data_IF_695501124550
#
_entry.id   IF_695501124550
#
_cell.length_a   1.000
_cell.length_b   1.000
_cell.length_c   1.000
_cell.angle_alpha   90.00
_cell.angle_beta   90.00
_cell.angle_gamma   90.00
#
_symmetry.space_group_name_H-M   'P 1'
#
loop_
_entity.id
_entity.type
_entity.pdbx_description
1 polymer ?
#
# COMPACT_ATOMS: atom_id res chain seq x y z
N UNK A 1 26.80 14.77 4.92
CA UNK A 1 26.56 14.60 3.44
C UNK A 1 25.12 14.47 3.77
N UNK A 2 24.09 15.23 3.31
CA UNK A 2 22.27 15.06 3.34
C UNK A 2 22.45 14.47 1.91
N UNK A 3 21.66 12.65 2.11
CA UNK A 3 21.03 12.13 0.84
C UNK A 3 20.11 13.28 0.65
N UNK A 4 20.52 13.15 -1.09
CA UNK A 4 19.45 13.65 -2.06
C UNK A 4 18.43 13.01 -1.95
N UNK A 5 16.90 13.16 -1.69
CA UNK A 5 16.05 12.53 -1.44
C UNK A 5 15.48 12.15 -3.34
N UNK A 6 15.64 10.96 -3.62
CA UNK A 6 15.92 10.68 -4.95
C UNK A 6 14.52 11.02 -5.68
N UNK A 7 14.31 11.79 -6.60
CA UNK A 7 13.11 12.85 -7.01
C UNK A 7 11.74 11.33 -8.12
N UNK A 8 11.02 11.51 -7.22
CA UNK A 8 9.88 10.47 -7.98
C UNK A 8 9.77 10.79 -9.39
N UNK A 9 10.02 9.51 -9.97
CA UNK A 9 9.87 10.41 -11.68
C UNK A 9 8.36 10.16 -12.37
N UNK A 10 7.43 10.60 -12.47
CA UNK A 10 6.24 10.16 -12.67
C UNK A 10 6.61 8.87 -13.88
N UNK A 11 5.52 7.87 -13.50
CA UNK A 11 5.67 6.94 -14.91
C UNK A 11 7.14 5.65 -14.89
N UNK A 12 7.98 5.72 -13.74
CA UNK A 12 9.20 4.74 -13.62
C UNK A 12 8.52 4.69 -12.57
N UNK A 13 8.98 3.01 -12.16
CA UNK A 13 8.99 2.51 -10.93
C UNK A 13 10.29 2.41 -10.40
N UNK A 14 10.37 2.39 -8.74
CA UNK A 14 11.30 2.25 -7.81
C UNK A 14 11.58 0.79 -7.63
N UNK A 15 12.45 0.23 -6.65
CA UNK A 15 13.05 -1.21 -6.88
C UNK A 15 11.82 -1.64 -5.76
N UNK A 16 10.94 -0.89 -4.84
CA UNK A 16 10.30 -1.77 -4.33
C UNK A 16 8.58 -1.80 -4.88
N UNK A 17 7.91 -0.80 -5.90
CA UNK A 17 7.26 -0.71 -6.88
C UNK A 17 7.23 -1.55 -8.04
N UNK A 18 8.50 -2.23 -8.39
CA UNK A 18 8.93 -3.10 -9.48
C UNK A 18 9.10 -4.71 -9.02
N UNK A 19 9.73 -4.42 -7.18
CA UNK A 19 9.28 -5.99 -7.16
C UNK A 19 7.55 -6.43 -6.77
N UNK A 20 6.69 -5.39 -6.14
CA UNK A 20 5.16 -5.36 -6.13
C UNK A 20 4.90 -5.59 -7.11
N UNK A 21 4.86 -5.13 -8.63
CA UNK A 21 4.65 -5.17 -9.59
C UNK A 21 4.57 -6.54 -10.15
N UNK A 22 5.85 -7.78 -9.98
CA UNK A 22 6.09 -8.80 -10.03
C UNK A 22 5.12 -9.44 -9.10
N UNK A 23 5.18 -8.92 -7.94
CA UNK A 23 3.60 -10.20 -6.97
C UNK A 23 2.64 -9.99 -7.34
N UNK A 24 1.97 -8.72 -8.13
CA UNK A 24 0.87 -8.47 -8.78
C UNK A 24 0.65 -9.44 -9.99
N UNK A 25 1.69 -9.65 -10.87
CA UNK A 25 1.89 -10.20 -12.11
C UNK A 25 1.53 -11.78 -11.83
N UNK A 26 2.35 -12.57 -10.91
CA UNK A 26 2.19 -13.91 -10.12
C UNK A 26 0.47 -13.77 -9.85
N UNK A 27 0.35 -13.17 -8.94
CA UNK A 27 -1.51 -13.60 -8.59
C UNK A 27 -2.09 -13.14 -9.50
N UNK A 28 -1.69 -12.13 -10.70
CA UNK A 28 -2.59 -12.26 -12.18
C UNK A 28 -2.58 -13.64 -13.13
N UNK A 29 -1.60 -14.27 -12.97
CA UNK A 29 -1.27 -15.69 -13.42
C UNK A 29 -2.34 -16.40 -12.75
N UNK A 30 -2.04 -16.61 -11.44
CA UNK A 30 -2.94 -17.75 -10.64
C UNK A 30 -4.28 -17.16 -10.28
N UNK A 31 -4.86 -16.10 -11.17
CA UNK A 31 -6.50 -15.94 -10.86
C UNK A 31 -6.77 -15.02 -9.66
N UNK A 32 -5.98 -15.09 -9.06
CA UNK A 32 -6.50 -13.88 -7.43
C UNK A 32 -6.80 -12.81 -7.88
N UNK A 33 -6.20 -12.13 -9.00
CA UNK A 33 -6.80 -10.61 -9.39
C UNK A 33 -6.61 -11.07 -10.63
N UNK A 34 -7.93 -10.26 -11.15
CA UNK A 34 -8.12 -9.65 -12.94
C UNK A 34 -7.13 -9.50 -13.76
N UNK A 35 -7.11 -7.83 -12.99
CA UNK A 35 -5.89 -7.23 -13.98
C UNK A 35 -5.02 -6.37 -12.22
N UNK A 36 -4.22 -5.47 -12.99
CA UNK A 36 -3.38 -4.21 -12.37
C UNK A 36 -2.36 -3.12 -13.32
N UNK A 37 -2.47 -1.39 -12.52
CA UNK A 37 -2.15 -0.63 -13.47
C UNK A 37 -1.40 -0.22 -12.97
N UNK A 38 -0.34 0.48 -13.03
CA UNK A 38 0.29 1.00 -12.12
C UNK A 38 0.32 2.86 -12.81
N UNK A 39 0.60 3.49 -11.08
CA UNK A 39 -0.20 5.00 -11.46
C UNK A 39 -1.27 5.21 -12.48
N UNK A 40 -2.93 4.58 -11.79
CA UNK A 40 -4.17 4.69 -12.99
C UNK A 40 -4.29 6.06 -13.11
N UNK A 41 -4.54 6.59 -11.79
CA UNK A 41 -5.29 7.95 -11.57
C UNK A 41 -5.03 8.71 -10.35
N UNK A 42 -5.17 10.21 -10.29
CA UNK A 42 -5.15 10.88 -9.51
C UNK A 42 -6.55 11.63 -8.67
N UNK A 43 -6.66 10.91 -7.69
CA UNK A 43 -7.68 11.69 -6.56
C UNK A 43 -7.61 12.59 -6.17
N UNK A 44 -8.38 13.62 -6.46
CA UNK A 44 -8.62 15.32 -6.11
C UNK A 44 -9.14 14.98 -4.79
N UNK A 45 -8.52 15.02 -3.31
CA UNK A 45 -8.71 15.15 -2.07
C UNK A 45 -9.39 16.46 -1.80
N UNK A 46 -8.93 17.95 -2.41
CA UNK A 46 -9.26 18.95 -1.67
C UNK A 46 -8.91 19.95 -3.04
N UNK A 47 -9.04 21.45 -2.95
CA UNK A 47 -8.21 22.24 -3.70
C UNK A 47 -6.50 22.33 -3.89
N UNK A 48 -6.55 21.93 -5.02
CA UNK A 48 -4.45 21.71 -5.19
C UNK A 48 -3.55 20.34 -4.34
N UNK A 49 -4.75 19.39 -3.57
CA UNK A 49 -4.52 18.57 -3.13
C UNK A 49 -4.90 16.78 -3.52
N UNK A 50 -3.81 16.44 -4.01
CA UNK A 50 -4.00 15.27 -4.63
C UNK A 50 -3.22 14.05 -4.30
N UNK A 51 -3.76 12.83 -4.80
CA UNK A 51 -3.39 11.99 -4.51
C UNK A 51 -3.26 10.88 -5.60
N UNK A 52 -1.96 9.89 -5.52
CA UNK A 52 -1.70 9.23 -6.89
C UNK A 52 -1.31 7.79 -6.28
N UNK A 53 -2.55 6.61 -6.10
CA UNK A 53 -1.88 5.56 -5.95
C UNK A 53 -0.81 4.74 -6.80
N UNK A 54 -0.11 4.13 -6.04
CA UNK A 54 1.23 3.61 -7.12
C UNK A 54 0.24 2.43 -8.44
N UNK A 55 -0.42 1.57 -7.88
CA UNK A 55 -1.26 0.30 -8.25
C UNK A 55 -2.94 0.65 -8.21
N UNK A 56 -3.46 0.26 -9.35
CA UNK A 56 -4.79 -0.23 -9.25
C UNK A 56 -4.80 -1.64 -9.17
N UNK A 57 -5.36 -2.56 -8.83
CA UNK A 57 -5.96 -3.83 -8.86
C UNK A 57 -7.55 -4.24 -8.87
N UNK A 58 -7.66 -4.61 -9.88
CA UNK A 58 -9.16 -5.30 -9.69
C UNK A 58 -9.64 -6.76 -9.40
N UNK A 59 -10.22 -6.71 -8.42
CA UNK A 59 -10.55 -8.19 -7.85
C UNK A 59 -11.57 -8.92 -8.76
N UNK A 60 -11.36 -10.42 -8.77
CA UNK A 60 -12.42 -11.22 -9.15
C UNK A 60 -13.74 -10.72 -9.22
N UNK A 61 -14.03 -10.18 -7.57
CA UNK A 61 -15.42 -9.99 -7.28
C UNK A 61 -16.18 -8.85 -7.60
N UNK A 62 -15.35 -8.09 -8.91
CA UNK A 62 -15.30 -6.75 -8.53
C UNK A 62 -14.86 -5.38 -8.19
N UNK A 63 -14.37 -5.71 -7.38
CA UNK A 63 -13.64 -4.27 -6.11
C UNK A 63 -12.54 -4.22 -6.74
N UNK A 64 -12.49 -2.86 -6.49
CA UNK A 64 -11.21 -1.79 -6.90
C UNK A 64 -10.43 -1.66 -5.84
N UNK A 65 -9.20 -1.92 -5.80
CA UNK A 65 -7.99 -1.71 -4.64
C UNK A 65 -7.22 -0.91 -4.59
N UNK A 66 -7.10 -0.06 -4.38
CA UNK A 66 -5.87 0.75 -4.70
C UNK A 66 -4.66 0.94 -3.74
N UNK A 67 -3.32 0.35 -4.45
CA UNK A 67 -2.45 -0.02 -3.33
C UNK A 67 -1.33 1.07 -3.38
N UNK A 68 -0.47 1.33 -2.00
CA UNK A 68 0.72 2.56 -2.46
C UNK A 68 1.91 1.26 -1.18
N UNK A 69 2.85 1.48 -2.21
CA UNK A 69 3.94 0.84 -1.83
C UNK A 69 5.09 1.67 -1.19
N UNK A 70 5.17 0.95 0.04
CA UNK A 70 5.99 1.74 0.83
C UNK A 70 7.36 0.67 1.61
N UNK A 71 8.56 0.83 1.59
CA UNK A 71 9.36 -0.01 2.08
C UNK A 71 9.12 -0.54 3.54
N UNK A 72 9.41 -1.62 3.89
CA UNK A 72 8.94 -1.98 5.51
C UNK A 72 10.54 -2.13 6.45
N UNK A 73 10.25 -1.43 7.73
CA UNK A 73 10.92 -1.98 8.95
C UNK A 73 10.37 -2.21 10.09
N UNK A 74 11.73 -2.97 10.79
CA UNK A 74 11.00 -3.23 12.24
C UNK A 74 10.82 -2.28 13.20
N UNK A 75 9.29 -1.88 13.39
CA UNK A 75 8.82 -0.80 14.92
C UNK A 75 9.26 -1.66 15.83
N UNK A 76 9.97 -1.13 16.78
CA UNK A 76 10.03 -1.08 18.63
C UNK A 76 8.45 -0.75 18.96
N UNK A 77 7.68 -1.82 19.67
CA UNK A 77 6.76 -1.76 20.19
C UNK A 77 6.92 -1.09 21.69
N UNK A 78 5.72 -0.04 22.43
CA UNK A 78 5.96 0.22 23.90
C UNK A 78 6.59 -1.50 24.90
N UNK A 79 6.24 -2.25 24.81
CA UNK A 79 6.28 -3.40 25.65
C UNK A 79 7.65 -4.00 25.27
N UNK A 80 8.51 -3.42 23.97
CA UNK A 80 10.30 -3.97 23.53
C UNK A 80 9.91 -4.88 22.79
N UNK A 81 8.83 -5.58 22.08
CA UNK A 81 8.70 -6.27 20.96
C UNK A 81 8.78 -5.73 19.71
N UNK A 82 9.21 -5.96 18.50
CA UNK A 82 9.59 -5.60 17.72
C UNK A 82 8.50 -5.71 16.67
N UNK A 83 7.78 -4.98 15.53
CA UNK A 83 6.94 -5.81 14.67
C UNK A 83 7.41 -5.60 13.09
N UNK A 84 6.98 -5.92 12.37
CA UNK A 84 7.31 -5.24 10.90
C UNK A 84 6.10 -4.05 10.29
N UNK A 85 6.63 -3.37 9.74
CA UNK A 85 5.52 -2.36 9.33
C UNK A 85 6.11 -1.65 8.15
N UNK A 86 5.08 -0.78 7.30
CA UNK A 86 5.75 0.23 6.54
C UNK A 86 6.41 1.51 6.95
N UNK A 87 7.26 1.96 6.16
CA UNK A 87 7.73 3.01 6.81
C UNK A 87 7.32 4.55 5.70
N UNK A 88 6.44 4.81 6.53
CA UNK A 88 5.58 5.97 5.37
C UNK A 88 5.39 6.78 6.60
N UNK A 89 5.63 8.21 6.16
CA UNK A 89 5.68 9.97 6.60
C UNK A 89 3.67 10.13 7.02
N UNK A 90 3.48 10.69 8.04
CA UNK A 90 2.13 10.97 8.47
C UNK A 90 1.27 11.84 7.05
N UNK A 91 2.17 12.67 6.54
CA UNK A 91 1.66 12.91 5.41
C UNK A 91 0.71 11.76 4.11
N UNK A 92 1.30 11.35 3.89
CA UNK A 92 1.24 10.02 2.95
C UNK A 92 0.34 9.56 3.51
N UNK A 93 0.17 9.34 4.65
CA UNK A 93 -1.25 8.03 5.29
C UNK A 93 -2.36 9.13 5.62
N UNK A 94 -1.84 10.49 5.62
CA UNK A 94 -3.24 11.12 5.88
C UNK A 94 -3.69 11.15 4.51
N UNK A 95 -3.12 11.24 3.53
CA UNK A 95 -4.00 11.58 2.07
C UNK A 95 -4.41 10.14 2.11
N UNK A 96 -3.86 8.82 2.32
CA UNK A 96 -5.05 7.94 1.83
C UNK A 96 -6.00 7.87 2.50
N UNK A 97 -5.94 8.33 4.58
CA UNK A 97 -7.05 8.26 4.86
C UNK A 97 -8.56 8.88 4.30
N UNK A 98 -7.92 10.17 3.69
CA UNK A 98 -9.14 10.96 3.12
C UNK A 98 -9.41 10.50 1.81
N UNK A 99 -8.52 9.61 1.23
CA UNK A 99 -9.37 9.24 -0.37
C UNK A 99 -10.01 7.85 0.23
N UNK A 100 -9.57 7.36 1.35
CA UNK A 100 -10.60 5.97 1.62
C UNK A 100 -11.40 6.71 2.09
N UNK A 101 -12.13 7.75 3.20
CA UNK A 101 -13.12 8.04 3.70
C UNK A 101 -13.58 9.03 2.09
N UNK A 102 -13.39 9.56 1.16
CA UNK A 102 -13.95 10.15 0.04
C UNK A 102 -14.60 9.50 -0.83
N UNK A 103 -13.47 8.34 -1.40
CA UNK A 103 -14.42 7.17 -2.59
C UNK A 103 -14.34 5.98 -1.57
N UNK A 104 -15.35 6.02 -0.57
CA UNK A 104 -15.18 4.97 -0.22
C UNK A 104 -16.18 3.46 -1.04
N UNK A 105 -16.18 3.06 -2.04
CA UNK A 105 -16.66 2.59 -2.74
C UNK A 105 -15.36 1.63 -3.22
N UNK A 106 -14.13 2.36 -3.25
CA UNK A 106 -12.98 1.87 -3.07
C UNK A 106 -11.61 1.03 -2.00
N UNK A 107 -11.16 0.31 -2.06
CA UNK A 107 -10.44 -0.25 -0.89
C UNK A 107 -9.07 0.13 -1.00
N UNK A 108 -8.12 1.33 0.01
CA UNK A 108 -6.81 1.96 -0.25
C UNK A 108 -6.27 0.87 0.80
N UNK A 109 -5.59 0.70 0.72
CA UNK A 109 -4.12 -0.23 1.06
C UNK A 109 -2.89 0.12 1.23
N UNK A 110 -1.77 -0.30 1.99
CA UNK A 110 -0.29 0.24 1.88
C UNK A 110 0.21 -1.14 1.65
N UNK A 111 0.85 -1.38 1.22
CA UNK A 111 1.49 -2.91 1.11
C UNK A 111 3.36 -2.27 0.91
N UNK A 112 3.64 -3.56 1.45
CA UNK A 112 5.43 -3.48 2.34
C UNK A 112 5.75 -4.72 1.93
N UNK A 113 7.72 -4.83 1.41
CA UNK A 113 8.10 -6.42 1.41
C UNK A 113 8.09 -6.85 3.38
N UNK A 114 7.75 -7.88 3.67
CA UNK A 114 8.52 -8.37 4.95
C UNK A 114 10.15 -9.03 4.20
N UNK A 115 10.50 -9.32 5.86
CA UNK A 115 12.13 -9.68 5.87
C UNK A 115 12.05 -10.70 5.38
N UNK A 116 11.00 -12.33 5.91
CA UNK A 116 11.16 -13.29 5.61
C UNK A 116 10.58 -13.68 4.06
N UNK A 117 10.17 -12.52 3.47
CA UNK A 117 9.74 -12.99 1.90
C UNK A 117 8.46 -12.82 1.86
N UNK A 118 7.62 -12.25 0.84
CA UNK A 118 6.11 -11.75 0.79
C UNK A 118 5.94 -10.38 0.86
N UNK A 119 4.63 -10.09 0.97
CA UNK A 119 4.29 -8.65 1.09
C UNK A 119 3.41 -8.77 2.52
N UNK A 120 3.25 -7.62 3.33
CA UNK A 120 2.74 -7.35 4.46
C UNK A 120 1.72 -6.24 3.57
N UNK A 121 0.65 -5.87 4.29
CA UNK A 121 -0.63 -4.86 3.92
C UNK A 121 -1.71 -4.34 4.91
N UNK A 122 -1.62 -3.08 4.95
CA UNK A 122 -2.45 -2.70 5.82
C UNK A 122 -3.46 -1.95 4.81
N UNK A 123 -4.90 -2.20 5.39
CA UNK A 123 -6.03 -2.13 5.07
C UNK A 123 -6.80 -0.67 5.65
N UNK A 124 -6.91 0.69 4.83
CA UNK A 124 -7.71 1.84 4.93
C UNK A 124 -9.16 1.90 4.86
N UNK A 125 -10.00 0.93 5.56
CA UNK A 125 -11.36 0.71 5.05
C UNK A 125 -11.91 2.52 5.84
N UNK A 126 -13.17 2.75 4.91
CA UNK A 126 -13.82 4.31 5.43
C UNK A 126 -14.24 4.31 6.84
N UNK A 127 -13.78 3.47 7.57
CA UNK A 127 -14.38 3.44 9.36
C UNK A 127 -13.53 3.11 10.05
N UNK A 128 -12.12 3.05 9.85
CA UNK A 128 -11.03 2.67 10.61
C UNK A 128 -9.76 1.94 10.14
N UNK A 129 -8.46 1.99 10.15
CA UNK A 129 -7.69 1.56 10.05
C UNK A 129 -8.27 -0.42 10.13
N UNK A 130 -8.23 -1.56 9.48
CA UNK A 130 -8.48 -3.20 10.03
C UNK A 130 -7.67 -3.34 10.29
N UNK A 131 -7.46 -4.29 10.89
CA UNK A 131 -6.43 -5.60 10.75
C UNK A 131 -5.57 -5.76 9.59
N UNK A 132 -4.30 -6.15 9.40
CA UNK A 132 -3.63 -6.76 8.25
C UNK A 132 -3.95 -7.76 7.69
N UNK A 133 -4.02 -8.30 6.75
CA UNK A 133 -4.72 -9.62 6.25
C UNK A 133 -3.80 -10.19 5.09
N UNK A 134 -3.08 -11.30 6.15
CA UNK A 134 -1.62 -11.97 5.17
C UNK A 134 -2.63 -13.08 3.92
N UNK A 135 -1.81 -13.16 3.09
CA UNK A 135 -2.25 -13.98 2.51
C UNK A 135 -1.27 -15.25 2.61
N UNK A 136 -1.42 -16.21 2.30
CA UNK A 136 0.12 -17.42 2.47
C UNK A 136 1.52 -16.80 2.57
N UNK A 137 1.68 -15.78 2.07
CA UNK A 137 2.82 -15.45 1.89
C UNK A 137 3.01 -13.79 2.67
N UNK A 138 2.22 -13.43 3.80
CA UNK A 138 1.96 -12.21 4.41
C UNK A 138 1.71 -12.96 6.03
N UNK A 139 2.27 -12.07 6.71
CA UNK A 139 2.23 -12.13 8.13
C UNK A 139 0.94 -11.18 8.31
N UNK A 140 0.49 -11.43 9.52
CA UNK A 140 -0.17 -10.52 10.38
C UNK A 140 0.30 -9.78 11.26
N UNK A 141 -0.18 -8.27 11.07
CA UNK A 141 0.06 -7.28 11.99
C UNK A 141 -1.35 -6.57 11.88
N UNK A 142 -1.33 -6.48 13.46
CA UNK A 142 -2.49 -5.39 14.37
C UNK A 142 -1.75 -4.10 14.32
N UNK A 143 -2.68 -3.18 13.38
CA UNK A 143 -1.98 -2.20 13.92
C UNK A 143 -2.73 -1.45 14.46
N UNK A 144 -2.14 -1.18 16.01
CA UNK A 144 -2.78 -0.26 16.81
C UNK A 144 -3.44 0.55 16.55
N UNK A 145 -4.68 1.19 17.34
CA UNK A 145 -5.19 2.37 16.76
C UNK A 145 -4.35 3.54 17.29
#
# INVERSE_FOLDING_TARGET
MRAKARQHKPGQMNKNEAAYAQELEERQRAGEIVRYRFEPMKFRLADLAYYTPDFEVQMPDGTIEFHEVKPGYRQKLKDGTRREAPFCFEDAKLKIRIAAAQFDEFAFLIVFPLKAGGWGRIDFGGRAIRSFVPTDRQMEVTCGA
#
